data_IF_156817351014
#
_entry.id   IF_156817351014
#
_cell.length_a   1.000
_cell.length_b   1.000
_cell.length_c   1.000
_cell.angle_alpha   90.00
_cell.angle_beta   90.00
_cell.angle_gamma   90.00
#
_symmetry.space_group_name_H-M   'P 1'
#
loop_
_entity.id
_entity.type
_entity.pdbx_description
1 polymer ?
#
# COMPACT_ATOMS: atom_id res chain seq x y z
N UNK A 1 -3.04 7.92 -5.16
CA UNK A 1 -1.89 7.36 -3.81
C UNK A 1 -1.35 6.45 -5.04
N UNK A 2 -0.27 6.47 -5.48
CA UNK A 2 0.29 5.32 -6.02
C UNK A 2 1.80 4.67 -5.70
N UNK A 3 2.40 3.40 -5.89
CA UNK A 3 3.28 3.25 -5.38
C UNK A 3 4.85 3.65 -6.80
N UNK A 4 5.48 4.23 -6.14
CA UNK A 4 6.76 4.73 -7.08
C UNK A 4 8.03 3.76 -6.89
N UNK A 5 8.49 3.42 -5.73
CA UNK A 5 9.34 2.49 -5.77
C UNK A 5 8.94 1.59 -4.37
N UNK A 6 10.22 0.80 -4.12
CA UNK A 6 10.62 -0.07 -3.20
C UNK A 6 11.86 0.44 -2.64
N UNK A 7 12.20 -0.02 -1.30
CA UNK A 7 13.67 0.30 -0.84
C UNK A 7 13.88 -1.36 0.14
N UNK A 8 14.86 -1.60 0.24
CA UNK A 8 15.50 -2.91 1.52
C UNK A 8 16.55 -2.20 1.92
N UNK A 9 16.16 -1.32 2.94
CA UNK A 9 17.74 -1.03 3.60
C UNK A 9 18.04 -1.89 5.19
N UNK A 10 18.63 -2.20 5.09
CA UNK A 10 19.16 -3.15 6.39
C UNK A 10 17.99 -4.63 6.72
N UNK A 11 16.77 -5.38 5.58
CA UNK A 11 16.15 -6.40 5.62
C UNK A 11 14.62 -5.48 5.60
N UNK A 12 14.48 -4.67 6.47
CA UNK A 12 13.35 -3.66 6.36
C UNK A 12 12.77 -3.70 5.18
N UNK A 13 11.92 -4.06 4.52
CA UNK A 13 11.20 -3.95 2.85
C UNK A 13 10.89 -2.62 4.05
N UNK A 14 10.16 -1.41 2.69
CA UNK A 14 9.59 -0.20 2.77
C UNK A 14 9.39 0.30 1.55
N UNK A 15 8.05 0.80 1.19
CA UNK A 15 7.87 1.05 0.09
C UNK A 15 7.83 2.66 -0.01
N UNK A 16 7.58 3.36 -1.27
CA UNK A 16 7.75 5.04 -1.58
C UNK A 16 6.61 4.71 -2.40
N UNK A 17 5.64 5.71 -1.87
CA UNK A 17 4.71 6.09 -2.46
C UNK A 17 4.41 7.45 -2.67
N UNK A 18 3.46 7.95 -3.69
CA UNK A 18 3.36 9.25 -4.25
C UNK A 18 2.06 9.69 -3.70
N UNK A 19 1.70 10.69 -2.94
CA UNK A 19 0.54 11.04 -2.78
C UNK A 19 0.24 12.78 -2.78
N UNK A 20 -0.50 13.06 -4.26
CA UNK A 20 -0.63 14.22 -4.91
C UNK A 20 1.56 14.71 -5.11
N UNK A 21 1.78 15.23 -4.33
CA UNK A 21 3.36 15.69 -5.39
C UNK A 21 4.27 15.59 -3.92
N UNK A 22 3.81 14.58 -2.83
CA UNK A 22 4.75 14.12 -1.55
C UNK A 22 5.48 12.67 -2.04
N UNK A 23 6.30 12.55 -0.94
CA UNK A 23 6.52 11.18 -1.30
C UNK A 23 6.76 10.64 0.29
N UNK A 24 6.38 9.75 0.87
CA UNK A 24 6.17 8.92 1.88
C UNK A 24 6.87 7.36 1.88
N UNK A 25 7.44 7.31 2.78
CA UNK A 25 7.78 5.79 3.20
C UNK A 25 7.39 4.94 4.22
N UNK A 26 6.67 4.04 4.20
CA UNK A 26 5.78 3.30 4.42
C UNK A 26 6.37 1.74 4.59
N UNK A 27 6.10 0.71 5.51
CA UNK A 27 6.46 -0.41 6.22
C UNK A 27 5.70 -1.25 6.82
N UNK A 28 5.74 -2.51 6.66
CA UNK A 28 4.96 -3.44 7.18
C UNK A 28 4.28 -2.90 8.62
N UNK A 29 2.63 -3.20 8.37
CA UNK A 29 2.32 -2.82 9.59
C UNK A 29 1.98 -0.94 9.69
N UNK A 30 2.47 -0.26 8.91
CA UNK A 30 1.28 0.84 8.90
C UNK A 30 -0.01 1.05 7.86
N UNK A 31 -0.54 1.82 8.10
CA UNK A 31 -2.01 2.15 7.42
C UNK A 31 -1.79 3.17 5.86
N UNK A 32 -2.31 2.64 4.91
CA UNK A 32 -2.84 3.55 3.87
C UNK A 32 -4.14 3.48 3.22
N UNK A 33 -4.51 4.59 2.32
CA UNK A 33 -5.69 4.84 1.75
C UNK A 33 -6.70 5.32 2.72
N UNK A 34 -8.15 5.06 2.30
CA UNK A 34 -8.96 5.65 3.33
C UNK A 34 -10.17 4.73 4.09
N UNK A 35 -10.02 3.36 3.76
CA UNK A 35 -9.96 1.80 4.07
C UNK A 35 -9.49 1.29 4.96
N UNK A 36 -8.54 2.43 5.59
CA UNK A 36 -7.55 1.79 6.92
C UNK A 36 -6.71 0.34 6.29
N UNK A 37 -6.29 0.62 5.06
CA UNK A 37 -5.39 -0.34 4.37
C UNK A 37 -3.59 -0.67 5.24
N UNK A 38 -3.86 -1.57 6.02
CA UNK A 38 -2.90 -2.42 6.82
C UNK A 38 -2.29 -3.00 5.81
N UNK A 39 -0.72 -2.28 5.88
CA UNK A 39 0.52 -3.27 5.58
C UNK A 39 0.78 -4.67 5.69
N UNK A 40 0.56 -5.70 4.69
CA UNK A 40 0.96 -7.10 5.56
C UNK A 40 2.19 -7.12 4.64
N UNK A 41 3.08 -7.18 3.46
CA UNK A 41 3.73 -7.09 2.90
C UNK A 41 4.19 -6.13 2.13
N UNK A 42 5.79 -5.88 1.47
CA UNK A 42 5.57 -4.96 0.69
C UNK A 42 7.02 -5.96 -0.38
N UNK A 43 6.67 -5.88 -1.41
CA UNK A 43 7.93 -6.47 -2.50
C UNK A 43 8.52 -5.19 -3.03
N UNK A 44 9.52 -5.96 -3.72
CA UNK A 44 9.56 -4.94 -5.08
C UNK A 44 8.72 -4.43 -6.19
N UNK A 45 7.54 -5.08 -6.94
CA UNK A 45 6.85 -4.23 -7.57
C UNK A 45 5.40 -4.04 -6.82
N UNK A 46 5.22 -4.52 -5.79
CA UNK A 46 3.73 -3.94 -5.04
C UNK A 46 3.62 -4.15 -3.64
N UNK A 47 2.48 -3.32 -3.03
CA UNK A 47 2.51 -3.16 -1.58
C UNK A 47 0.78 -4.96 -1.97
N UNK A 48 1.00 -5.31 -1.16
CA UNK A 48 -0.44 -6.24 -0.15
C UNK A 48 -0.97 -5.41 0.85
N UNK A 49 -2.11 -5.20 1.04
CA UNK A 49 -2.73 -4.57 2.06
C UNK A 49 -4.03 -5.51 2.13
N UNK A 50 -4.39 -5.17 4.05
CA UNK A 50 -5.80 -5.56 4.28
C UNK A 50 -6.65 -4.21 4.38
N UNK A 51 -7.68 -4.36 3.86
CA UNK A 51 -8.49 -3.07 3.80
C UNK A 51 -9.91 -3.64 4.67
N UNK A 52 -10.20 -2.23 5.15
CA UNK A 52 -12.10 -2.52 6.00
C UNK A 52 -12.53 -1.77 4.82
N UNK A 53 -13.47 -2.43 4.21
CA UNK A 53 -14.47 -2.18 3.54
C UNK A 53 -16.04 -1.91 3.92
N UNK A 54 -17.28 -1.76 3.65
CA UNK A 54 -18.57 -1.93 3.88
C UNK A 54 -19.01 -2.89 3.04
N UNK A 55 -19.71 -3.76 2.84
CA UNK A 55 -20.26 -4.35 1.81
C UNK A 55 -21.69 -3.98 1.62
N UNK A 56 -22.15 -4.70 0.36
CA UNK A 56 -23.52 -4.18 0.13
C UNK A 56 -24.57 -4.08 0.85
N UNK A 57 -24.88 -5.31 2.27
CA UNK A 57 -25.66 -5.12 3.63
C UNK A 57 -25.26 -4.04 4.28
N UNK A 58 -24.47 -3.45 4.81
CA UNK A 58 -23.35 -2.82 5.49
C UNK A 58 -22.46 -2.98 6.31
N UNK A 59 -22.26 -4.15 6.34
CA UNK A 59 -21.47 -4.61 7.32
C UNK A 59 -19.50 -4.87 6.90
N UNK A 60 -18.98 -4.46 7.89
CA UNK A 60 -17.76 -4.37 7.48
C UNK A 60 -17.07 -5.47 7.52
N UNK A 61 -16.49 -5.69 6.28
CA UNK A 61 -15.46 -6.90 6.21
C UNK A 61 -14.06 -6.48 5.65
N UNK A 62 -13.40 -7.70 5.89
CA UNK A 62 -11.86 -7.51 5.33
C UNK A 62 -11.87 -7.73 3.66
N UNK A 63 -10.61 -6.88 3.45
CA UNK A 63 -10.06 -7.21 1.85
C UNK A 63 -8.97 -6.96 2.18
N UNK A 64 -8.56 -8.65 0.91
CA UNK A 64 -7.15 -8.52 0.53
C UNK A 64 -7.03 -7.32 -0.77
N UNK A 65 -5.99 -6.40 -0.87
CA UNK A 65 -6.21 -5.67 -1.98
C UNK A 65 -4.58 -5.55 -2.47
N UNK A 66 -3.58 -5.23 -3.77
CA UNK A 66 -2.46 -5.02 -3.63
C UNK A 66 -2.21 -3.21 -4.66
N UNK A 67 -1.24 -2.71 -4.29
CA UNK A 67 -0.87 -1.68 -4.83
C UNK A 67 0.46 -1.92 -5.35
N UNK A 68 0.09 -1.67 -6.70
CA UNK A 68 1.06 -2.10 -7.63
C UNK A 68 2.27 -0.97 -8.23
N UNK A 69 3.39 -1.28 -8.28
CA UNK A 69 4.13 0.17 -8.69
C UNK A 69 4.15 0.17 -9.97
N UNK A 70 3.73 1.32 -10.08
CA UNK A 70 3.12 2.26 -11.19
C UNK A 70 4.79 2.67 -11.94
N UNK A 71 5.02 2.05 -12.88
CA UNK A 71 6.03 2.37 -13.73
C UNK A 71 5.77 3.64 -14.57
N UNK A 72 6.72 4.60 -14.57
CA UNK A 72 6.05 6.26 -15.35
C UNK A 72 6.24 5.62 -16.94
N UNK A 73 5.28 5.85 -17.59
CA UNK A 73 4.92 6.28 -18.90
C UNK A 73 6.15 6.70 -19.27
N UNK A 74 6.93 6.48 -20.31
CA UNK A 74 7.42 6.93 -21.05
C UNK A 74 7.15 7.70 -22.17
#
# INVERSE_FOLDING_TARGET
MTMVGSLNKTGAPTALLRVDNLIYQVRPGNYLGQNYGKILKITENQIQLREIVQDATGDWTERMSSLDLQEGKK
#
